data_IF_759758268888
#
_entry.id   IF_759758268888
#
_cell.length_a   1.000
_cell.length_b   1.000
_cell.length_c   1.000
_cell.angle_alpha   90.00
_cell.angle_beta   90.00
_cell.angle_gamma   90.00
#
_symmetry.space_group_name_H-M   'P 1'
#
loop_
_entity.id
_entity.type
_entity.pdbx_description
1 polymer ?
#
# COMPACT_ATOMS: atom_id res chain seq x y z
N UNK A 1 3.54 12.76 3.56
CA UNK A 1 4.96 13.37 3.85
C UNK A 1 6.15 12.50 4.25
N UNK A 2 6.85 12.98 3.63
CA UNK A 2 8.27 11.54 3.51
C UNK A 2 9.81 12.39 3.14
N UNK A 3 9.86 13.10 2.69
CA UNK A 3 11.10 13.91 1.85
C UNK A 3 11.65 15.32 2.32
N UNK A 4 10.58 16.34 2.65
CA UNK A 4 11.50 17.66 2.82
C UNK A 4 11.19 18.24 4.07
N UNK A 5 12.29 19.35 4.73
CA UNK A 5 12.75 20.37 4.98
C UNK A 5 13.46 19.90 6.75
N UNK A 6 13.24 20.88 7.31
CA UNK A 6 14.00 20.58 8.60
C UNK A 6 13.51 21.30 10.01
N UNK A 7 12.98 20.78 10.58
CA UNK A 7 11.94 19.24 10.56
C UNK A 7 11.55 19.66 9.06
N UNK A 8 11.15 18.25 8.99
CA UNK A 8 10.07 18.05 8.01
C UNK A 8 8.68 18.59 8.26
N UNK A 9 8.50 19.02 6.90
CA UNK A 9 6.78 20.20 6.92
C UNK A 9 5.95 19.48 5.70
N UNK A 10 4.58 19.58 5.81
CA UNK A 10 3.86 19.25 4.67
C UNK A 10 4.31 20.26 3.29
N UNK A 11 4.22 20.99 3.72
CA UNK A 11 4.50 22.26 2.83
C UNK A 11 6.17 21.89 1.97
N UNK A 12 7.08 21.74 2.97
CA UNK A 12 8.95 21.19 2.63
C UNK A 12 8.72 19.88 1.74
N UNK A 13 7.69 19.02 2.28
CA UNK A 13 7.50 17.89 1.30
C UNK A 13 6.21 17.96 -0.05
N UNK A 14 5.66 18.66 -0.55
CA UNK A 14 5.61 19.66 -1.43
C UNK A 14 3.77 19.36 -1.72
N UNK A 15 3.47 19.59 -0.29
CA UNK A 15 2.23 19.73 0.00
C UNK A 15 1.78 21.13 0.02
N UNK A 16 1.16 21.34 -1.23
CA UNK A 16 0.21 23.21 -0.74
C UNK A 16 -1.42 22.98 -1.11
N UNK A 17 -1.99 23.61 -0.23
CA UNK A 17 -3.29 23.70 -0.72
C UNK A 17 -3.89 24.46 -1.50
N UNK A 18 -4.10 25.78 -1.87
CA UNK A 18 -4.01 26.04 -3.11
C UNK A 18 -3.83 25.38 -4.24
N UNK A 19 -5.06 25.19 -4.89
CA UNK A 19 -4.78 24.92 -6.30
C UNK A 19 -4.56 23.33 -6.40
N UNK A 20 -4.33 22.71 -5.45
CA UNK A 20 -4.73 21.23 -4.86
C UNK A 20 -6.03 20.27 -5.38
N UNK A 21 -5.50 19.24 -6.09
CA UNK A 21 -6.35 18.33 -6.52
C UNK A 21 -6.74 17.39 -5.34
N UNK A 22 -8.42 17.52 -4.58
CA UNK A 22 -8.72 16.89 -3.82
C UNK A 22 -8.97 15.15 -4.02
N UNK A 23 -8.88 15.16 -5.12
CA UNK A 23 -9.08 13.38 -5.60
C UNK A 23 -7.49 12.78 -5.93
N UNK A 24 -6.95 13.45 -5.94
CA UNK A 24 -5.13 12.97 -6.04
C UNK A 24 -4.30 13.07 -5.03
N UNK A 25 -5.13 12.38 -3.81
CA UNK A 25 -4.50 12.16 -2.66
C UNK A 25 -3.07 11.11 -2.84
N UNK A 26 -2.00 10.96 -2.53
CA UNK A 26 -1.03 9.78 -2.75
C UNK A 26 -1.47 8.76 -2.20
N UNK A 27 -1.42 7.69 -3.24
CA UNK A 27 -1.88 6.38 -2.91
C UNK A 27 -3.03 6.24 -2.91
N UNK A 28 -4.36 6.96 -3.37
CA UNK A 28 -5.65 6.75 -3.38
C UNK A 28 -6.01 6.02 -4.68
N UNK A 29 -6.93 5.61 -4.96
CA UNK A 29 -8.09 5.10 -5.91
C UNK A 29 -9.27 5.45 -6.14
N UNK A 30 -9.53 7.06 -6.88
CA UNK A 30 -11.16 7.20 -7.22
C UNK A 30 -11.20 7.42 -8.43
N UNK A 31 -12.57 7.35 -8.69
CA UNK A 31 -12.97 8.23 -10.21
C UNK A 31 -12.19 10.07 -10.14
N UNK A 32 -12.10 10.00 -11.15
CA UNK A 32 -11.67 11.55 -11.15
C UNK A 32 -12.93 12.60 -11.39
N UNK A 33 -13.94 12.58 -10.67
CA UNK A 33 -15.32 13.39 -10.60
C UNK A 33 -15.16 14.91 -10.09
N UNK A 34 -15.12 15.56 -11.25
CA UNK A 34 -14.99 17.50 -10.82
C UNK A 34 -15.20 17.51 -9.65
N UNK A 35 -14.41 18.71 -8.95
CA UNK A 35 -14.18 19.02 -7.67
C UNK A 35 -15.76 19.87 -7.38
N UNK A 36 -16.38 20.75 -8.26
CA UNK A 36 -17.26 21.25 -8.40
C UNK A 36 -19.02 20.26 -8.59
N UNK A 37 -18.58 18.99 -8.91
CA UNK A 37 -19.68 18.08 -8.83
C UNK A 37 -19.75 17.18 -7.36
N UNK A 38 -18.58 17.28 -6.70
CA UNK A 38 -18.11 16.15 -5.72
C UNK A 38 -19.32 16.89 -4.43
N UNK A 39 -19.26 17.93 -4.18
CA UNK A 39 -19.92 18.71 -3.26
C UNK A 39 -21.51 17.95 -3.63
N UNK A 40 -21.70 17.81 -4.77
CA UNK A 40 -23.48 18.02 -5.03
C UNK A 40 -23.74 16.75 -5.06
N UNK A 41 -22.95 15.43 -5.38
CA UNK A 41 -23.32 14.55 -5.27
C UNK A 41 -23.05 13.80 -4.00
N UNK A 42 -22.37 14.24 -3.22
CA UNK A 42 -22.15 13.43 -1.70
C UNK A 42 -22.71 14.19 -1.07
N UNK A 43 -24.38 14.52 -0.53
CA UNK A 43 -25.12 15.39 0.30
C UNK A 43 -24.73 14.95 1.48
N UNK A 44 -24.37 13.82 2.12
CA UNK A 44 -24.33 13.40 3.40
C UNK A 44 -23.06 13.97 4.46
N UNK A 45 -23.24 15.12 5.07
CA UNK A 45 -22.14 15.64 5.87
C UNK A 45 -21.43 15.07 7.35
N UNK A 46 -22.07 13.72 7.59
CA UNK A 46 -21.71 13.24 8.16
C UNK A 46 -20.00 11.75 8.12
N UNK A 47 -19.89 11.67 8.91
CA UNK A 47 -18.53 10.36 9.02
C UNK A 47 -18.95 9.40 8.29
N UNK A 48 -18.05 9.17 7.26
CA UNK A 48 -18.99 7.92 5.87
C UNK A 48 -17.99 6.67 6.78
N UNK A 49 -18.61 5.47 6.85
CA UNK A 49 -17.68 4.41 7.45
C UNK A 49 -17.92 3.49 6.30
N UNK A 50 -17.09 2.22 6.23
CA UNK A 50 -16.93 1.67 5.41
C UNK A 50 -17.90 0.45 5.70
N UNK A 51 -18.21 -0.50 5.14
CA UNK A 51 -18.68 -1.98 5.21
C UNK A 51 -17.62 -2.80 5.77
N UNK A 52 -16.55 -2.53 5.50
CA UNK A 52 -15.46 -3.48 5.31
C UNK A 52 -14.71 -3.70 6.41
N UNK A 53 -14.37 -4.59 7.54
CA UNK A 53 -13.75 -4.38 8.52
C UNK A 53 -11.90 -4.73 8.58
N UNK A 54 -11.52 -5.24 7.12
CA UNK A 54 -10.30 -5.54 6.91
C UNK A 54 -9.60 -4.38 6.58
N UNK A 55 -9.00 -3.51 7.59
CA UNK A 55 -8.27 -2.66 7.24
C UNK A 55 -7.42 -2.66 8.71
N UNK A 56 -5.90 -2.27 8.10
CA UNK A 56 -5.15 -2.36 9.19
C UNK A 56 -3.52 -2.83 8.89
N UNK A 57 -2.34 -2.88 9.62
CA UNK A 57 -1.35 -3.29 9.09
C UNK A 57 -0.66 -4.36 10.30
N UNK A 58 0.43 -4.72 9.82
CA UNK A 58 1.43 -5.47 10.64
C UNK A 58 2.69 -4.91 10.36
N UNK A 59 3.34 -4.77 11.99
CA UNK A 59 5.10 -4.65 12.01
C UNK A 59 5.85 -5.58 12.49
N UNK A 60 7.31 -6.24 11.05
CA UNK A 60 7.73 -6.77 11.31
C UNK A 60 9.30 -5.94 12.18
N UNK A 61 9.09 -6.64 13.38
CA UNK A 61 10.66 -6.98 14.23
C UNK A 61 11.19 -5.32 14.52
N UNK A 62 9.61 -4.30 14.43
CA UNK A 62 9.80 -3.04 14.59
C UNK A 62 10.58 -2.11 13.22
N UNK A 63 10.96 -2.79 12.52
CA UNK A 63 11.89 -2.04 11.01
C UNK A 63 10.62 -2.34 10.02
N UNK A 64 10.41 -3.23 10.14
CA UNK A 64 9.50 -3.36 8.26
C UNK A 64 7.94 -3.64 8.52
N UNK A 65 7.09 -3.41 7.58
CA UNK A 65 5.99 -3.28 7.75
C UNK A 65 4.64 -3.71 6.62
N UNK A 66 3.49 -4.26 6.65
CA UNK A 66 2.95 -3.82 5.71
C UNK A 66 1.51 -3.57 6.02
N UNK A 67 0.80 -2.57 5.28
CA UNK A 67 -0.46 -2.03 5.50
C UNK A 67 -1.61 -2.57 4.34
N UNK A 68 -2.65 -3.41 4.21
CA UNK A 68 -3.87 -3.71 3.39
C UNK A 68 -5.07 -2.96 3.66
N UNK A 69 -5.79 -3.36 3.16
CA UNK A 69 -7.48 -2.81 3.20
C UNK A 69 -8.27 -3.37 2.00
N UNK A 70 -9.48 -3.62 1.64
CA UNK A 70 -10.64 -3.73 1.39
C UNK A 70 -11.11 -2.34 1.29
N UNK A 71 -11.21 -1.75 0.17
CA UNK A 71 -12.07 -0.47 -0.52
C UNK A 71 -13.20 -1.02 -0.66
N UNK A 72 -14.08 -0.34 -0.10
CA UNK A 72 -15.73 -0.45 -0.44
C UNK A 72 -15.90 1.06 -0.51
N UNK A 73 -16.39 1.71 -1.11
CA UNK A 73 -17.07 3.23 -0.90
C UNK A 73 -17.94 2.96 -2.07
N UNK A 74 -18.87 3.63 -1.25
CA UNK A 74 -20.54 4.10 -1.54
C UNK A 74 -20.19 5.10 -2.73
N UNK A 75 -20.91 5.29 -3.89
CA UNK A 75 -20.35 6.18 -4.76
C UNK A 75 -21.60 6.56 -5.22
N UNK A 76 -22.07 7.62 -5.92
CA UNK A 76 -23.41 8.85 -6.45
C UNK A 76 -24.11 7.22 -7.23
N UNK A 77 -25.21 7.70 -7.45
CA UNK A 77 -26.65 6.58 -8.23
C UNK A 77 -26.48 5.32 -7.78
N UNK A 78 -25.82 4.95 -6.63
CA UNK A 78 -26.20 3.70 -5.93
C UNK A 78 -24.67 2.76 -6.92
N UNK A 79 -23.79 3.16 -7.12
CA UNK A 79 -22.51 2.88 -7.13
C UNK A 79 -21.55 2.36 -6.18
N UNK A 80 -20.74 1.65 -6.41
CA UNK A 80 -19.50 0.98 -5.62
C UNK A 80 -18.50 0.82 -6.02
N UNK A 81 -17.12 1.57 -5.79
CA UNK A 81 -15.68 1.47 -5.91
C UNK A 81 -15.15 0.54 -5.26
N UNK A 82 -14.85 -0.66 -5.90
CA UNK A 82 -14.42 -1.65 -4.83
C UNK A 82 -12.69 -1.84 -5.15
N UNK A 83 -11.83 -2.42 -4.31
CA UNK A 83 -10.71 -2.99 -4.30
C UNK A 83 -9.79 -3.68 -3.36
N UNK A 84 -8.73 -4.14 -3.97
CA UNK A 84 -7.87 -4.91 -2.41
C UNK A 84 -6.06 -3.60 -2.90
N UNK A 85 -5.97 -2.93 -1.95
CA UNK A 85 -4.83 -2.30 -1.73
C UNK A 85 -4.28 -2.81 -0.58
N UNK A 86 -2.69 -2.83 -0.74
CA UNK A 86 -1.42 -3.21 0.11
C UNK A 86 -0.53 -2.48 0.08
N UNK A 87 -0.13 -2.17 0.82
CA UNK A 87 1.31 -1.00 0.59
C UNK A 87 2.36 -2.03 1.89
N UNK A 88 3.58 -2.44 1.05
CA UNK A 88 4.65 -3.22 1.77
C UNK A 88 5.86 -2.04 2.08
N UNK A 89 5.84 -2.02 3.33
CA UNK A 89 6.82 -0.71 3.92
C UNK A 89 8.46 -1.45 4.05
N UNK A 90 9.37 -0.94 3.37
CA UNK A 90 10.62 -2.49 3.35
C UNK A 90 11.59 -1.14 3.48
N UNK A 91 12.35 -0.73 4.64
CA UNK A 91 13.51 -0.14 4.25
C UNK A 91 13.44 1.57 3.68
N UNK A 92 13.54 1.98 2.48
CA UNK A 92 13.76 3.20 1.91
C UNK A 92 12.62 2.65 0.83
N UNK A 93 12.14 1.84 0.78
CA UNK A 93 11.12 1.18 -0.43
C UNK A 93 9.52 0.82 0.45
N UNK A 94 8.58 1.46 -0.32
CA UNK A 94 7.07 0.87 -0.55
C UNK A 94 7.05 0.42 -1.52
N UNK A 95 6.43 -1.26 -1.90
CA UNK A 95 6.00 -1.90 -2.79
C UNK A 95 4.48 -1.53 -2.54
N UNK A 96 3.54 -0.99 -3.77
CA UNK A 96 1.99 -0.49 -3.88
C UNK A 96 1.60 -1.57 -4.69
N UNK A 97 0.53 -2.45 -4.19
CA UNK A 97 -0.31 -3.26 -5.02
C UNK A 97 -1.65 -2.67 -4.69
N UNK A 98 -2.23 -3.17 -5.89
CA UNK A 98 -3.66 -3.51 -5.93
C UNK A 98 -4.34 -4.29 -6.97
N UNK A 99 -5.61 -5.00 -6.55
CA UNK A 99 -5.94 -5.55 -7.48
C UNK A 99 -7.56 -5.39 -7.43
N UNK A 100 -8.76 -6.21 -7.90
CA UNK A 100 -10.59 -6.58 -8.28
C UNK A 100 -10.66 -4.56 -7.89
N UNK A 101 -10.03 -3.52 -8.72
CA UNK A 101 -10.45 -2.50 -8.72
C UNK A 101 -11.64 -2.28 -9.77
N UNK A 102 -12.73 -2.30 -9.29
CA UNK A 102 -13.89 -2.19 -9.56
C UNK A 102 -14.89 -0.83 -9.73
N UNK A 103 -15.48 -0.02 -10.70
CA UNK A 103 -16.40 1.01 -10.62
C UNK A 103 -17.41 0.99 -11.29
N UNK A 104 -18.66 0.96 -10.61
CA UNK A 104 -19.53 1.55 -11.96
C UNK A 104 -19.75 2.52 -13.08
N UNK A 105 -18.67 4.11 -12.52
CA UNK A 105 -18.84 4.95 -12.83
C UNK A 105 -18.51 4.94 -14.24
N UNK A 106 -19.19 5.12 -15.57
CA UNK A 106 -18.69 5.05 -16.86
C UNK A 106 -18.14 6.88 -17.41
N UNK A 107 -18.73 7.79 -16.61
CA UNK A 107 -18.51 9.30 -16.76
C UNK A 107 -17.35 9.59 -16.83
N UNK A 108 -16.54 9.32 -15.87
CA UNK A 108 -14.74 9.50 -15.37
C UNK A 108 -14.13 8.55 -15.12
N UNK A 109 -12.95 8.74 -15.34
CA UNK A 109 -11.67 7.64 -15.37
C UNK A 109 -11.38 7.55 -14.25
N UNK A 110 -11.63 5.88 -13.33
CA UNK A 110 -10.62 5.98 -12.44
C UNK A 110 -9.07 5.49 -12.20
N UNK A 111 -8.97 6.39 -11.37
CA UNK A 111 -7.42 6.78 -11.48
C UNK A 111 -6.30 6.41 -9.82
N UNK A 112 -5.65 5.37 -9.70
CA UNK A 112 -4.17 5.57 -8.52
C UNK A 112 -3.53 6.72 -8.71
N UNK A 113 -3.53 7.00 -7.37
CA UNK A 113 -2.95 8.43 -7.61
C UNK A 113 -1.61 8.42 -7.06
N UNK A 114 -0.39 8.84 -7.77
CA UNK A 114 1.09 8.24 -7.56
C UNK A 114 1.82 9.13 -6.70
N UNK A 115 1.80 10.89 -7.37
CA UNK A 115 2.00 11.89 -6.58
C UNK A 115 1.33 13.13 -6.71
N UNK A 116 1.32 13.83 -5.94
CA UNK A 116 0.78 15.16 -6.46
C UNK A 116 1.71 16.23 -5.46
N UNK A 117 2.59 17.12 -6.07
CA UNK A 117 3.80 17.74 -5.41
C UNK A 117 3.34 19.39 -6.29
N UNK A 118 3.39 20.31 -5.10
CA UNK A 118 3.56 21.87 -5.47
C UNK A 118 4.70 22.02 -6.29
N UNK A 119 4.88 22.21 -7.78
CA UNK A 119 5.76 23.05 -7.81
C UNK A 119 5.82 24.53 -7.70
N UNK A 120 7.01 25.03 -7.28
CA UNK A 120 7.72 26.05 -6.80
C UNK A 120 9.02 26.76 -7.79
N UNK A 121 8.83 27.56 -8.14
CA UNK A 121 9.82 28.11 -8.42
C UNK A 121 10.74 28.89 -7.42
N UNK A 122 12.15 28.99 -8.46
CA UNK A 122 13.39 29.68 -7.41
C UNK A 122 12.78 30.92 -7.98
N UNK A 123 13.97 31.64 -7.14
CA UNK A 123 14.64 33.01 -7.12
C UNK A 123 14.50 33.37 -8.68
N UNK A 124 14.77 32.77 -9.43
CA UNK A 124 14.97 32.79 -11.24
C UNK A 124 14.02 33.08 -11.87
N UNK A 125 12.62 32.01 -11.46
CA UNK A 125 11.57 31.94 -12.26
C UNK A 125 11.69 30.29 -12.49
N UNK A 126 12.52 29.63 -12.36
CA UNK A 126 12.68 28.63 -12.61
C UNK A 126 11.97 26.95 -11.80
N UNK A 127 11.50 25.90 -12.30
CA UNK A 127 10.70 24.90 -11.91
C UNK A 127 11.81 23.77 -11.42
N UNK A 128 11.66 23.09 -10.14
CA UNK A 128 12.59 22.12 -10.27
C UNK A 128 12.22 21.26 -11.32
N UNK A 129 13.48 20.08 -11.50
CA UNK A 129 13.07 18.91 -12.58
C UNK A 129 12.26 18.27 -12.23
N UNK A 130 11.37 17.41 -13.02
CA UNK A 130 11.24 16.21 -12.69
C UNK A 130 11.54 15.12 -13.96
N UNK A 131 12.49 14.22 -13.39
CA UNK A 131 13.24 12.94 -13.80
C UNK A 131 12.05 12.03 -14.61
N UNK A 132 12.32 11.75 -15.87
CA UNK A 132 11.69 10.74 -16.12
C UNK A 132 12.42 9.94 -17.07
N UNK A 133 12.44 8.69 -17.07
CA UNK A 133 13.30 7.53 -17.78
C UNK A 133 15.11 8.10 -17.99
N UNK A 134 15.11 9.10 -17.17
CA UNK A 134 16.83 9.54 -17.39
C UNK A 134 16.94 11.31 -18.28
N UNK A 135 15.39 11.69 -18.40
CA UNK A 135 15.39 12.95 -18.77
C UNK A 135 14.41 14.06 -18.03
N UNK A 136 15.50 15.08 -18.13
CA UNK A 136 14.65 16.16 -16.82
C UNK A 136 13.83 16.54 -17.78
N UNK A 137 12.31 17.05 -17.05
CA UNK A 137 11.50 17.83 -17.78
C UNK A 137 11.34 19.24 -16.78
N UNK A 138 10.79 20.57 -17.46
CA UNK A 138 11.07 21.39 -16.34
C UNK A 138 9.86 22.47 -17.02
N UNK A 139 9.08 22.08 -17.74
CA UNK A 139 8.23 22.74 -18.98
C UNK A 139 6.95 22.68 -17.63
N UNK A 140 6.08 24.20 -17.90
CA UNK A 140 4.72 24.05 -17.74
C UNK A 140 3.96 25.10 -18.70
N UNK A 141 2.81 24.02 -19.17
CA UNK A 141 1.86 22.98 -18.77
C UNK A 141 3.04 21.81 -19.74
N UNK A 142 2.79 20.52 -19.05
CA UNK A 142 3.56 19.23 -19.56
C UNK A 142 2.87 18.33 -19.48
N UNK A 143 2.76 17.18 -20.16
CA UNK A 143 2.02 15.85 -19.83
C UNK A 143 2.51 15.01 -21.13
N UNK A 144 2.88 13.67 -20.25
CA UNK A 144 3.64 12.31 -20.75
C UNK A 144 2.60 11.66 -20.29
N UNK A 145 1.98 10.87 -21.39
CA UNK A 145 1.88 9.30 -21.05
C UNK A 145 2.62 8.39 -21.01
N UNK A 146 3.46 7.42 -20.60
CA UNK A 146 4.40 6.54 -20.47
C UNK A 146 3.74 5.32 -21.08
N UNK A 147 4.91 4.76 -22.00
CA UNK A 147 4.59 3.94 -23.23
C UNK A 147 4.37 2.42 -22.01
N UNK A 148 3.21 1.65 -22.09
CA UNK A 148 2.87 0.34 -21.21
C UNK A 148 3.87 -0.67 -21.61
N UNK A 149 4.25 -0.56 -23.20
CA UNK A 149 4.98 -2.12 -23.52
C UNK A 149 6.70 -1.97 -22.73
N UNK A 150 6.81 -0.72 -21.45
CA UNK A 150 8.42 -1.09 -21.08
C UNK A 150 8.28 -0.31 -19.59
N UNK A 151 8.92 -1.09 -18.92
CA UNK A 151 8.67 -0.63 -17.47
C UNK A 151 9.62 1.21 -17.39
N UNK A 152 8.99 1.83 -16.46
CA UNK A 152 9.22 3.40 -16.51
C UNK A 152 10.14 3.70 -15.28
N UNK A 153 10.31 5.04 -15.31
CA UNK A 153 10.66 5.31 -13.88
C UNK A 153 10.55 6.77 -13.41
N UNK A 154 10.15 7.44 -12.92
CA UNK A 154 10.45 8.80 -12.62
C UNK A 154 10.92 9.43 -11.26
N UNK A 155 11.38 10.28 -11.03
CA UNK A 155 11.43 11.46 -9.93
C UNK A 155 10.82 12.67 -9.31
N UNK A 156 10.01 12.99 -8.09
CA UNK A 156 9.28 13.81 -7.70
C UNK A 156 10.42 14.76 -7.12
N UNK A 157 9.80 16.06 -7.00
CA UNK A 157 10.39 17.63 -7.00
C UNK A 157 10.78 17.33 -5.71
N UNK A 158 10.50 16.00 -4.66
CA UNK A 158 10.93 15.86 -3.49
C UNK A 158 11.99 14.06 -3.48
N UNK A 159 12.54 14.50 -4.11
CA UNK A 159 13.59 12.97 -4.41
C UNK A 159 12.92 11.62 -3.91
N UNK A 160 11.28 11.54 -4.05
CA UNK A 160 10.40 10.52 -4.32
C UNK A 160 10.53 9.63 -5.22
N UNK A 161 11.30 8.37 -5.67
CA UNK A 161 11.41 8.08 -7.01
C UNK A 161 10.22 7.04 -7.13
N UNK A 162 10.04 6.61 -8.68
CA UNK A 162 8.55 6.04 -8.52
C UNK A 162 8.79 4.78 -9.72
N UNK A 163 8.70 3.55 -9.39
CA UNK A 163 9.47 2.31 -10.80
C UNK A 163 8.10 2.12 -10.82
N UNK A 164 7.77 1.48 -12.25
CA UNK A 164 6.84 1.27 -12.81
C UNK A 164 6.75 -0.02 -13.76
N UNK A 165 6.45 -1.16 -13.39
CA UNK A 165 6.53 -2.42 -14.09
C UNK A 165 5.48 -2.03 -15.50
N UNK A 166 6.11 -2.92 -16.66
CA UNK A 166 5.56 -2.85 -17.92
C UNK A 166 3.67 -3.12 -17.95
N UNK A 167 2.79 -2.89 -18.41
CA UNK A 167 0.97 -3.28 -18.98
C UNK A 167 0.65 -2.49 -17.94
N UNK A 168 0.94 -1.14 -17.74
CA UNK A 168 0.04 -0.09 -17.18
C UNK A 168 0.04 1.40 -18.01
N UNK A 169 -1.36 1.93 -17.99
CA UNK A 169 -1.11 3.07 -18.53
C UNK A 169 -0.94 4.17 -16.92
N UNK A 170 -0.17 5.03 -17.43
CA UNK A 170 0.90 6.10 -16.66
C UNK A 170 0.80 7.40 -17.61
N UNK A 171 0.36 7.93 -16.33
CA UNK A 171 0.99 9.59 -17.07
C UNK A 171 1.73 10.34 -15.80
N UNK A 172 2.31 11.22 -16.26
CA UNK A 172 3.12 12.27 -15.56
C UNK A 172 2.61 13.67 -16.14
N UNK A 173 2.01 14.83 -15.42
CA UNK A 173 1.87 15.80 -15.82
C UNK A 173 2.51 17.21 -14.96
N UNK A 174 2.93 17.85 -15.21
CA UNK A 174 2.69 19.03 -14.72
C UNK A 174 1.76 20.43 -15.32
N UNK A 175 1.20 20.99 -14.45
CA UNK A 175 -0.39 21.39 -14.80
C UNK A 175 -0.37 22.67 -13.79
N UNK A 176 -0.92 23.61 -14.42
CA UNK A 176 -1.79 24.72 -13.36
C UNK A 176 -3.20 24.39 -12.79
N UNK A 177 -3.40 24.41 -11.72
CA UNK A 177 -4.85 23.33 -11.15
C UNK A 177 -5.37 24.72 -10.56
N UNK A 178 -6.56 24.54 -10.90
CA UNK A 178 -7.72 25.44 -10.08
C UNK A 178 -8.40 24.25 -8.95
N UNK A 179 -8.62 25.02 -7.91
CA UNK A 179 -9.12 24.41 -7.11
C UNK A 179 -10.21 24.84 -5.98
N UNK A 180 -10.42 24.39 -5.00
CA UNK A 180 -11.33 24.86 -4.27
C UNK A 180 -10.60 24.99 -2.51
N UNK A 181 -10.42 25.98 -2.21
CA UNK A 181 -9.78 25.74 -0.30
C UNK A 181 -10.65 24.62 0.51
N UNK A 182 -9.82 24.22 1.50
CA UNK A 182 -10.38 23.22 2.56
C UNK A 182 -11.98 23.45 3.20
N UNK A 183 -12.11 24.66 3.68
CA UNK A 183 -13.43 25.19 3.88
C UNK A 183 -14.31 25.25 2.58
N UNK A 184 -14.41 24.97 1.41
CA UNK A 184 -14.66 25.49 0.33
C UNK A 184 -15.60 26.20 0.22
N UNK A 185 -14.83 27.29 0.24
CA UNK A 185 -15.43 28.90 0.62
C UNK A 185 -14.82 29.58 -0.62
N UNK A 186 -13.66 29.23 -1.36
CA UNK A 186 -12.37 30.17 -2.40
C UNK A 186 -12.21 29.31 -3.58
N UNK A 187 -12.19 29.74 -4.66
CA UNK A 187 -11.48 29.24 -5.77
C UNK A 187 -9.63 29.84 -5.47
N UNK A 188 -8.98 28.54 -5.83
CA UNK A 188 -7.72 28.73 -5.12
C UNK A 188 -7.04 27.89 -6.60
N UNK A 189 -5.54 28.41 -6.84
CA UNK A 189 -4.78 27.91 -7.56
C UNK A 189 -3.26 27.74 -7.36
N UNK A 190 -2.85 26.98 -8.39
CA UNK A 190 -1.01 26.66 -8.44
C UNK A 190 -0.96 25.90 -9.21
N UNK A 191 0.56 25.84 -9.31
CA UNK A 191 1.44 24.61 -10.38
C UNK A 191 1.44 23.58 -9.27
N UNK A 192 1.49 22.08 -10.22
CA UNK A 192 1.69 21.27 -9.72
C UNK A 192 2.72 20.57 -10.72
N UNK A 193 3.15 19.31 -10.24
CA UNK A 193 3.62 17.75 -11.10
C UNK A 193 2.34 16.92 -10.17
N UNK A 194 1.64 15.85 -11.01
CA UNK A 194 0.98 14.84 -10.65
C UNK A 194 1.18 13.69 -11.51
N UNK A 195 1.35 12.68 -10.83
CA UNK A 195 1.28 11.21 -12.14
C UNK A 195 0.48 10.21 -11.51
N UNK A 196 -0.30 9.34 -12.22
CA UNK A 196 -1.40 8.28 -12.22
C UNK A 196 -1.43 7.67 -12.92
N UNK A 197 -2.13 6.16 -12.31
CA UNK A 197 -2.37 5.09 -13.32
C UNK A 197 -3.40 5.19 -13.34
N UNK A 198 -3.84 4.91 -14.97
CA UNK A 198 -5.67 5.27 -15.11
C UNK A 198 -5.96 3.95 -15.53
N UNK A 199 -7.07 3.73 -14.92
CA UNK A 199 -8.17 2.26 -15.16
C UNK A 199 -8.84 2.55 -16.03
N UNK A 200 -9.12 3.47 -16.59
CA UNK A 200 -10.02 3.78 -17.24
C UNK A 200 -11.00 3.94 -16.83
N UNK A 201 -12.77 4.46 -17.74
CA UNK A 201 -13.91 4.60 -17.07
C UNK A 201 -14.50 3.38 -16.90
N UNK A 202 -15.21 2.79 -15.85
CA UNK A 202 -15.90 1.67 -15.29
C UNK A 202 -14.96 0.64 -14.97
N UNK A 203 -13.80 0.63 -14.55
CA UNK A 203 -13.17 -0.58 -14.51
C UNK A 203 -13.73 -1.53 -14.05
N UNK A 204 -13.16 -2.75 -14.60
CA UNK A 204 -13.63 -4.27 -14.05
C UNK A 204 -12.81 -4.96 -13.58
N UNK A 205 -12.68 -5.44 -12.13
CA UNK A 205 -11.14 -6.26 -11.72
C UNK A 205 -9.58 -5.74 -12.60
N UNK A 206 -9.28 -4.57 -12.57
CA UNK A 206 -8.08 -3.97 -12.27
C UNK A 206 -7.53 -3.61 -11.32
N UNK A 207 -5.89 -3.26 -11.82
CA UNK A 207 -5.06 -3.51 -10.88
C UNK A 207 -4.03 -3.00 -11.16
N UNK A 208 -2.77 -2.67 -10.10
CA UNK A 208 -1.63 -1.95 -10.43
C UNK A 208 -0.24 -2.33 -9.04
N UNK A 209 0.46 -2.15 -9.67
CA UNK A 209 2.00 -2.49 -8.97
C UNK A 209 2.50 -1.24 -9.13
N UNK A 210 3.05 -0.57 -8.08
CA UNK A 210 4.65 0.62 -7.98
C UNK A 210 5.65 0.05 -6.84
N UNK A 211 6.67 0.65 -7.29
CA UNK A 211 7.27 0.48 -5.90
C UNK A 211 7.46 2.29 -5.73
N UNK A 212 7.89 2.57 -4.76
CA UNK A 212 7.96 4.29 -4.55
C UNK A 212 9.04 3.92 -3.44
N UNK A 213 10.30 4.73 -3.88
CA UNK A 213 11.51 4.88 -2.61
C UNK A 213 11.96 6.12 -2.64
N UNK A 214 12.24 6.05 -1.34
CA UNK A 214 12.39 7.49 -0.62
C UNK A 214 13.91 7.75 -0.66
N UNK A 215 14.09 9.09 -1.26
CA UNK A 215 15.60 9.83 -1.39
C UNK A 215 16.46 8.86 -2.75
N UNK A 216 15.17 8.60 -3.97
CA UNK A 216 16.00 7.61 -5.17
C UNK A 216 16.66 8.73 -5.84
N UNK A 217 17.51 7.50 -6.84
CA UNK A 217 18.54 8.39 -7.34
C UNK A 217 18.17 7.93 -8.73
N UNK A 218 18.44 8.72 -9.93
CA UNK A 218 18.37 8.08 -11.37
C UNK A 218 19.03 6.69 -11.84
N UNK A 219 20.35 6.92 -11.10
CA UNK A 219 21.05 5.68 -11.15
C UNK A 219 20.03 4.05 -10.36
N UNK A 220 19.99 4.10 -8.85
CA UNK A 220 18.99 3.26 -8.25
C UNK A 220 18.13 3.08 -8.91
N UNK A 221 16.75 3.45 -9.66
CA UNK A 221 16.05 3.42 -10.44
C UNK A 221 16.45 2.67 -11.60
N UNK A 222 17.19 3.38 -12.29
CA UNK A 222 17.67 2.56 -13.88
C UNK A 222 18.14 1.28 -13.82
N UNK A 223 18.44 0.75 -12.24
CA UNK A 223 19.37 -0.56 -12.09
C UNK A 223 17.87 -1.31 -12.02
N UNK A 224 16.57 -0.88 -11.67
CA UNK A 224 15.33 -2.00 -11.33
C UNK A 224 15.00 -2.79 -12.29
N UNK A 225 15.65 -2.00 -13.20
CA UNK A 225 14.90 -3.16 -14.54
C UNK A 225 15.80 -4.07 -14.31
N UNK A 226 17.23 -4.03 -14.30
CA UNK A 226 17.81 -5.64 -14.41
C UNK A 226 17.98 -6.17 -12.99
N UNK A 227 17.35 -5.94 -11.86
CA UNK A 227 17.43 -6.14 -10.75
C UNK A 227 16.52 -5.78 -9.85
N UNK A 228 15.21 -6.45 -10.26
CA UNK A 228 13.78 -6.29 -9.08
C UNK A 228 14.42 -6.57 -7.69
N UNK A 229 13.95 -5.92 -6.47
CA UNK A 229 14.37 -6.16 -5.06
C UNK A 229 13.23 -6.70 -4.28
N UNK A 230 12.26 -7.40 -5.46
CA UNK A 230 10.84 -8.03 -5.02
C UNK A 230 10.34 -8.95 -5.94
N UNK A 231 9.87 -9.58 -5.66
CA UNK A 231 8.68 -10.58 -6.59
C UNK A 231 7.60 -10.61 -6.15
N UNK A 232 6.44 -10.49 -7.05
CA UNK A 232 5.11 -10.17 -6.42
C UNK A 232 4.44 -12.26 -6.77
N UNK A 233 4.12 -12.78 -6.22
CA UNK A 233 3.82 -14.14 -6.27
C UNK A 233 2.43 -14.30 -6.45
N UNK A 234 1.13 -13.31 -6.19
CA UNK A 234 0.30 -13.50 -6.13
C UNK A 234 -0.34 -11.75 -5.78
N UNK A 235 -1.00 -11.40 -6.67
CA UNK A 235 -2.41 -10.03 -6.98
C UNK A 235 -3.45 -9.80 -7.06
N UNK A 236 -4.17 -10.62 -6.25
CA UNK A 236 -5.66 -10.90 -6.57
C UNK A 236 -6.64 -10.57 -5.83
N UNK A 237 -8.07 -11.28 -5.59
CA UNK A 237 -8.99 -10.81 -4.60
C UNK A 237 -8.80 -11.52 -3.74
N UNK A 238 -8.29 -12.61 -3.26
CA UNK A 238 -8.05 -13.11 -2.13
C UNK A 238 -6.28 -12.83 -1.66
N UNK A 239 -5.48 -12.96 -2.30
CA UNK A 239 -4.01 -12.35 -1.47
C UNK A 239 -3.16 -10.94 -2.66
N UNK A 240 -2.61 -10.47 -1.51
CA UNK A 240 -1.35 -9.85 -2.54
C UNK A 240 -0.28 -10.98 -1.62
N UNK A 241 0.77 -11.70 -1.89
CA UNK A 241 1.65 -12.16 -1.77
C UNK A 241 3.19 -12.01 -2.30
N UNK A 242 4.27 -11.25 -1.73
CA UNK A 242 5.56 -10.80 -1.92
C UNK A 242 6.60 -11.87 -1.60
N UNK A 243 7.69 -11.87 -2.25
CA UNK A 243 8.98 -11.55 -2.01
C UNK A 243 9.96 -11.44 -1.83
N UNK A 244 10.49 -10.10 -1.27
CA UNK A 244 11.62 -9.10 -0.90
C UNK A 244 12.57 -10.02 -0.84
N UNK A 245 13.76 -9.13 -1.25
CA UNK A 245 15.54 -9.47 -1.15
C UNK A 245 15.35 -10.01 0.37
N UNK A 246 16.36 -10.59 0.97
CA UNK A 246 16.62 -10.76 2.64
C UNK A 246 15.51 -12.02 3.07
N UNK A 247 15.12 -13.16 1.78
CA UNK A 247 14.12 -14.07 2.52
C UNK A 247 12.80 -13.73 2.87
N UNK A 248 12.37 -11.73 2.94
CA UNK A 248 11.33 -11.44 3.79
C UNK A 248 10.07 -11.52 2.85
N UNK A 249 9.21 -12.19 3.39
CA UNK A 249 7.72 -12.43 2.83
C UNK A 249 6.59 -11.53 3.48
N UNK A 250 5.77 -10.96 2.69
CA UNK A 250 4.38 -10.37 3.08
C UNK A 250 3.57 -10.78 2.45
N UNK A 251 2.60 -11.19 2.90
CA UNK A 251 1.23 -11.94 2.87
C UNK A 251 -0.19 -11.29 3.26
N UNK A 252 -0.69 -10.11 2.44
CA UNK A 252 -1.86 -9.82 2.65
C UNK A 252 -3.05 -10.99 2.27
N UNK A 253 -3.74 -11.73 3.71
CA UNK A 253 -4.98 -12.69 2.91
C UNK A 253 -6.52 -11.96 3.24
N UNK A 254 -7.06 -11.74 1.88
CA UNK A 254 -8.53 -10.77 2.22
C UNK A 254 -9.15 -12.24 2.16
N UNK A 255 -8.91 -13.32 2.19
CA UNK A 255 -9.73 -14.07 2.47
C UNK A 255 -9.43 -15.61 2.80
N UNK A 256 -10.19 -16.41 4.06
CA UNK A 256 -9.38 -17.38 4.36
C UNK A 256 -8.99 -18.22 2.75
N UNK A 257 -8.02 -19.19 3.25
CA UNK A 257 -7.39 -20.14 1.75
C UNK A 257 -6.46 -21.12 2.39
N UNK A 258 -6.68 -22.27 1.31
CA UNK A 258 -4.80 -22.75 1.21
C UNK A 258 -4.43 -22.20 0.45
N UNK A 259 -2.80 -22.12 0.86
CA UNK A 259 -1.87 -20.92 -0.16
C UNK A 259 -1.00 -21.94 -0.92
N UNK A 260 -0.80 -21.21 -2.18
CA UNK A 260 -0.13 -21.98 -3.16
C UNK A 260 1.21 -22.07 -2.57
N UNK A 261 1.99 -23.44 -2.82
CA UNK A 261 3.22 -23.64 -2.17
C UNK A 261 4.15 -22.24 -3.55
N UNK A 262 5.23 -21.41 -3.13
CA UNK A 262 5.72 -20.58 -3.70
C UNK A 262 7.33 -20.65 -3.43
N UNK A 263 8.27 -20.57 -4.18
CA UNK A 263 9.88 -20.90 -3.80
C UNK A 263 10.29 -19.85 -4.46
N UNK A 264 11.45 -19.21 -4.16
CA UNK A 264 12.76 -18.75 -5.09
C UNK A 264 13.89 -19.24 -4.67
N UNK A 265 15.22 -19.81 -5.52
CA UNK A 265 16.07 -20.37 -4.86
C UNK A 265 15.51 -21.49 -4.33
N UNK A 266 16.43 -21.41 -2.84
CA UNK A 266 16.45 -22.19 -1.11
C UNK A 266 14.90 -21.78 -0.54
N UNK A 267 14.32 -20.91 -0.46
CA UNK A 267 13.60 -19.88 0.31
C UNK A 267 11.99 -20.36 0.19
N UNK A 268 11.18 -20.58 0.72
CA UNK A 268 9.96 -20.84 0.73
C UNK A 268 9.30 -20.37 1.35
N UNK A 269 7.98 -19.59 0.81
CA UNK A 269 7.19 -19.30 2.23
C UNK A 269 6.53 -19.96 2.68
N UNK A 270 6.75 -19.97 4.42
CA UNK A 270 6.47 -20.94 5.34
C UNK A 270 4.83 -20.96 5.33
N UNK A 271 4.16 -20.11 4.97
CA UNK A 271 2.60 -20.19 5.05
C UNK A 271 1.78 -21.11 4.15
N UNK A 272 0.97 -22.47 5.11
CA UNK A 272 0.39 -23.42 4.10
C UNK A 272 -1.33 -23.15 3.83
N UNK A 273 -1.59 -22.35 4.88
CA UNK A 273 -3.08 -21.85 5.04
C UNK A 273 -3.65 -21.00 5.80
N UNK A 274 -4.77 -19.83 5.96
CA UNK A 274 -5.02 -19.51 7.02
C UNK A 274 -6.49 -19.14 6.70
N UNK A 275 -7.18 -19.82 7.96
CA UNK A 275 -8.79 -20.16 8.29
C UNK A 275 -9.64 -18.43 8.09
N UNK A 276 -8.71 -17.83 8.02
CA UNK A 276 -9.25 -15.99 7.90
C UNK A 276 -8.52 -15.14 7.46
N UNK A 277 -9.28 -13.95 7.19
CA UNK A 277 -8.01 -13.26 6.43
C UNK A 277 -7.16 -12.42 7.47
N UNK A 278 -5.84 -11.89 6.99
CA UNK A 278 -5.00 -11.91 8.10
C UNK A 278 -3.91 -11.05 7.25
N UNK A 279 -2.94 -10.51 8.00
CA UNK A 279 -1.60 -9.94 7.58
C UNK A 279 -0.38 -11.04 8.36
N UNK A 280 0.40 -11.63 7.53
CA UNK A 280 1.50 -11.80 7.85
C UNK A 280 2.43 -11.61 7.26
N UNK A 281 4.25 -11.19 7.56
CA UNK A 281 5.57 -11.22 7.47
C UNK A 281 6.30 -12.47 7.63
N UNK A 282 6.75 -13.03 7.04
CA UNK A 282 7.63 -14.23 7.85
C UNK A 282 9.37 -13.36 6.87
N UNK A 283 10.18 -13.83 7.77
CA UNK A 283 11.23 -13.75 7.58
C UNK A 283 12.12 -15.23 7.64
N UNK A 284 13.20 -15.63 6.63
CA UNK A 284 13.36 -17.12 7.23
C UNK A 284 14.90 -16.87 7.70
N UNK A 285 15.49 -17.15 8.70
CA UNK A 285 16.74 -16.86 9.19
C UNK A 285 17.78 -17.74 8.96
N UNK A 286 19.07 -17.29 8.71
CA UNK A 286 20.32 -18.96 8.02
C UNK A 286 20.48 -19.63 8.68
N UNK A 287 20.07 -19.75 10.20
CA UNK A 287 20.00 -20.92 10.85
C UNK A 287 18.83 -22.03 10.82
N UNK A 288 18.05 -21.77 9.55
CA UNK A 288 16.45 -22.29 9.64
C UNK A 288 15.79 -22.05 10.18
N UNK A 289 15.27 -21.42 11.52
CA UNK A 289 14.35 -20.63 11.84
C UNK A 289 13.26 -19.68 10.95
N UNK A 290 12.66 -19.44 11.74
CA UNK A 290 11.36 -18.48 11.35
C UNK A 290 11.06 -17.20 12.10
N UNK A 291 11.43 -16.26 11.53
CA UNK A 291 10.26 -15.04 12.51
C UNK A 291 9.26 -14.53 11.66
N UNK A 292 7.81 -15.20 12.41
CA UNK A 292 6.56 -14.34 12.09
C UNK A 292 6.35 -13.17 12.06
N UNK A 293 5.58 -12.51 12.03
CA UNK A 293 4.44 -11.25 12.74
C UNK A 293 3.31 -11.38 12.16
N UNK A 294 1.99 -11.55 12.52
CA UNK A 294 0.81 -11.86 12.38
C UNK A 294 -0.27 -10.55 13.06
N UNK A 295 -1.24 -10.23 12.02
CA UNK A 295 -2.21 -9.65 12.47
C UNK A 295 -3.58 -9.97 12.16
N UNK A 296 -4.68 -9.89 12.59
CA UNK A 296 -5.82 -9.76 12.37
C UNK A 296 -6.07 -7.92 11.97
N UNK A 297 -6.28 -7.99 11.28
CA UNK A 297 -6.64 -6.18 11.21
C UNK A 297 -8.34 -5.82 11.05
N UNK A 298 -8.99 -7.05 11.46
CA UNK A 298 -10.36 -6.30 11.84
C UNK A 298 -10.19 -6.58 13.68
N UNK A 299 -10.62 -5.07 13.73
CA UNK A 299 -10.90 -5.00 15.22
C UNK A 299 -11.60 -5.74 16.32
N UNK A 300 -12.79 -6.04 15.11
CA UNK A 300 -13.60 -7.42 15.88
C UNK A 300 -14.89 -6.77 16.51
N UNK A 301 -15.03 -5.11 16.61
CA UNK A 301 -16.03 -4.73 17.54
C UNK A 301 -17.55 -5.53 17.38
N UNK A 302 -17.80 -5.58 18.71
CA UNK A 302 -19.17 -6.29 18.91
C UNK A 302 -19.42 -5.07 19.84
N UNK A 303 -20.80 -4.15 19.78
CA UNK A 303 -21.45 -3.41 20.54
C UNK A 303 -20.13 -2.05 20.59
N UNK A 304 -19.18 -1.87 19.67
CA UNK A 304 -18.15 -1.00 20.04
C UNK A 304 -17.20 -1.24 20.64
N UNK A 305 -17.30 -2.44 21.34
CA UNK A 305 -15.79 -2.92 22.25
C UNK A 305 -15.16 -3.98 20.83
N UNK A 306 -13.92 -3.97 20.90
CA UNK A 306 -12.74 -5.40 20.19
C UNK A 306 -13.17 -6.22 21.02
N UNK A 307 -13.87 -7.51 20.60
CA UNK A 307 -13.53 -8.64 20.72
C UNK A 307 -12.24 -10.13 19.99
N UNK A 308 -11.54 -10.42 21.34
CA UNK A 308 -10.95 -11.77 20.58
C UNK A 308 -11.05 -12.83 19.72
N UNK A 309 -10.56 -13.15 19.11
CA UNK A 309 -10.84 -13.77 18.02
C UNK A 309 -9.71 -15.09 17.65
N UNK A 310 -10.46 -16.14 17.79
CA UNK A 310 -8.74 -17.32 16.98
C UNK A 310 -8.84 -16.94 16.10
N UNK A 311 -7.24 -17.08 15.45
CA UNK A 311 -7.31 -17.52 14.10
C UNK A 311 -5.75 -18.47 14.03
N UNK A 312 -6.42 -19.14 12.85
CA UNK A 312 -5.01 -20.25 12.63
C UNK A 312 -4.67 -20.41 11.68
N UNK A 313 -3.21 -20.29 12.15
CA UNK A 313 -2.26 -20.21 10.47
C UNK A 313 -1.62 -21.65 10.52
N UNK A 314 -1.62 -21.97 9.29
CA UNK A 314 -0.75 -23.54 8.92
C UNK A 314 0.01 -23.22 8.34
N UNK A 315 1.54 -24.05 9.02
CA UNK A 315 2.95 -23.68 8.52
C UNK A 315 3.19 -24.81 7.86
N UNK A 316 4.07 -25.06 7.12
CA UNK A 316 4.47 -25.83 6.11
C UNK A 316 5.99 -26.60 7.16
N UNK A 317 5.77 -27.70 7.27
CA UNK A 317 6.91 -28.64 8.26
C UNK A 317 6.44 -28.49 9.66
N UNK A 318 7.68 -29.28 10.41
CA UNK A 318 7.58 -29.20 11.44
C UNK A 318 8.53 -28.00 12.58
N UNK A 319 7.41 -26.96 13.20
CA UNK A 319 7.85 -26.39 14.10
C UNK A 319 7.44 -25.99 15.66
N UNK A 320 8.98 -25.66 16.13
CA UNK A 320 8.56 -25.37 17.47
C UNK A 320 8.71 -24.14 18.03
N UNK A 321 7.64 -23.72 18.86
CA UNK A 321 7.55 -22.42 19.58
C UNK A 321 9.21 -22.11 20.37
N UNK A 322 9.67 -20.78 20.10
CA UNK A 322 10.53 -20.46 20.72
C UNK A 322 10.01 -19.71 22.01
N UNK A 323 9.76 -18.28 21.03
CA UNK A 323 8.98 -16.65 21.90
C UNK A 323 8.14 -16.23 20.88
N UNK A 324 7.47 -15.49 21.89
CA UNK A 324 6.33 -14.57 21.72
C UNK A 324 6.15 -13.19 21.72
N UNK A 325 5.76 -12.53 21.36
CA UNK A 325 5.87 -10.68 21.69
C UNK A 325 4.60 -10.25 20.52
N UNK A 326 3.86 -9.31 21.67
CA UNK A 326 2.27 -8.56 21.86
C UNK A 326 2.57 -7.15 21.17
N UNK A 327 2.43 -6.45 20.45
CA UNK A 327 2.82 -5.16 20.54
C UNK A 327 1.25 -4.46 19.84
N UNK A 328 0.97 -3.31 19.91
CA UNK A 328 -0.10 -2.22 19.52
C UNK A 328 0.92 -1.28 19.29
N UNK A 329 0.76 -0.63 17.71
CA UNK A 329 1.25 1.22 17.55
C UNK A 329 2.98 0.48 18.12
N UNK A 330 3.67 -0.44 18.41
CA UNK A 330 5.10 -0.77 18.70
C UNK A 330 5.10 -0.44 20.36
N UNK A 331 4.00 -0.47 21.05
CA UNK A 331 3.85 -0.65 22.91
C UNK A 331 3.65 -2.15 22.82
N UNK A 332 3.80 -3.15 23.85
CA UNK A 332 4.07 -3.89 24.16
C UNK A 332 2.77 -3.74 25.06
N UNK A 333 1.61 -4.77 25.17
CA UNK A 333 0.71 -5.31 25.08
C UNK A 333 0.37 -5.81 26.71
N UNK A 334 0.61 -5.10 27.44
CA UNK A 334 0.80 -4.98 29.08
C UNK A 334 1.34 -5.80 29.52
N UNK A 335 1.38 -6.73 30.42
CA UNK A 335 2.52 -7.98 31.40
C UNK A 335 1.94 -9.41 31.04
N UNK A 336 1.12 -9.46 30.57
CA UNK A 336 -0.12 -10.58 30.18
C UNK A 336 0.88 -11.33 29.09
N UNK A 337 0.94 -12.50 29.07
CA UNK A 337 1.75 -13.17 27.98
C UNK A 337 0.79 -13.07 26.75
N UNK A 338 1.02 -12.75 25.51
CA UNK A 338 0.35 -13.83 24.29
C UNK A 338 -0.11 -14.75 24.06
N UNK A 339 -1.56 -15.20 23.89
CA UNK A 339 -2.16 -16.14 23.57
C UNK A 339 -1.90 -17.01 22.44
N UNK A 340 -0.83 -17.13 22.11
CA UNK A 340 -0.11 -17.75 20.63
C UNK A 340 0.02 -19.54 21.56
N UNK A 341 -0.42 -20.57 20.74
CA UNK A 341 0.06 -21.50 20.67
C UNK A 341 0.23 -22.86 19.91
N UNK A 342 0.90 -24.00 19.51
CA UNK A 342 1.26 -24.37 18.39
C UNK A 342 -0.19 -25.97 18.75
N UNK A 343 -1.03 -25.89 18.28
CA UNK A 343 -2.08 -27.02 18.21
C UNK A 343 -1.92 -28.26 18.06
N UNK A 344 -0.96 -28.17 16.95
CA UNK A 344 -0.58 -29.60 16.28
C UNK A 344 0.38 -29.16 15.45
N UNK A 345 1.51 -30.29 15.60
CA UNK A 345 2.80 -30.49 14.81
C UNK A 345 2.90 -31.98 14.32
N UNK A 346 3.51 -32.08 12.96
CA UNK A 346 3.83 -33.07 12.39
C UNK A 346 5.02 -33.25 11.30
N UNK A 347 5.40 -34.05 10.46
CA UNK A 347 6.61 -33.77 10.08
C UNK A 347 6.49 -33.20 8.54
N UNK A 348 4.44 -32.46 8.41
CA UNK A 348 4.63 -32.23 7.06
C UNK A 348 3.91 -30.67 7.47
N UNK A 349 3.16 -30.55 8.65
CA UNK A 349 2.51 -29.16 9.25
C UNK A 349 2.58 -28.72 10.46
N UNK A 350 2.50 -27.45 10.85
CA UNK A 350 2.34 -27.17 11.78
C UNK A 350 1.33 -26.05 12.48
N UNK A 351 0.44 -26.14 12.84
CA UNK A 351 -0.91 -25.48 13.30
C UNK A 351 -0.68 -24.02 14.56
N UNK A 352 -0.44 -23.09 14.15
CA UNK A 352 -0.53 -22.13 14.86
C UNK A 352 -2.04 -21.48 15.82
N UNK A 353 -2.28 -21.50 16.39
CA UNK A 353 -3.63 -20.71 16.69
C UNK A 353 -3.18 -19.40 17.89
N UNK A 354 -3.93 -18.44 17.25
CA UNK A 354 -3.73 -16.64 17.75
C UNK A 354 -4.68 -16.44 18.20
N UNK A 355 -4.90 -15.82 19.46
CA UNK A 355 -5.83 -15.03 19.81
C UNK A 355 -6.18 -13.62 19.75
N UNK A 356 -6.46 -13.25 18.67
CA UNK A 356 -5.78 -11.81 17.81
C UNK A 356 -6.97 -11.03 18.88
N UNK A 357 -6.88 -10.05 18.96
CA UNK A 357 -7.20 -8.23 19.55
C UNK A 357 -6.53 -7.19 19.44
N UNK A 358 -7.39 -5.80 19.50
CA UNK A 358 -6.84 -5.13 18.93
C UNK A 358 -6.51 -4.18 17.88
N UNK A 359 -6.14 -5.03 16.95
CA UNK A 359 -5.40 -5.15 15.50
C UNK A 359 -4.14 -5.63 16.36
N UNK A 360 -3.42 -6.05 17.34
CA UNK A 360 -2.34 -6.41 17.93
C UNK A 360 -1.59 -6.88 16.94
N UNK A 361 0.10 -6.81 16.78
CA UNK A 361 0.83 -7.84 16.42
C UNK A 361 1.58 -8.50 16.96
N UNK A 362 1.52 -9.52 16.67
CA UNK A 362 2.10 -11.24 17.37
C UNK A 362 3.27 -11.27 16.78
N UNK A 363 4.18 -11.25 17.07
CA UNK A 363 5.63 -11.84 16.55
C UNK A 363 5.86 -13.04 17.38
N UNK A 364 6.26 -13.93 16.02
CA UNK A 364 6.29 -15.26 16.65
C UNK A 364 7.93 -15.98 16.32
N UNK A 365 8.83 -16.72 17.09
CA UNK A 365 9.62 -17.34 16.71
C UNK A 365 10.17 -18.23 16.61
N UNK A 366 10.18 -19.57 15.56
CA UNK A 366 10.34 -20.82 15.54
C UNK A 366 11.59 -21.05 14.82
N UNK A 367 11.70 -22.53 15.70
CA UNK A 367 12.61 -23.54 15.17
C UNK A 367 12.36 -24.47 14.66
N UNK A 368 12.88 -25.04 13.36
CA UNK A 368 12.52 -26.33 13.21
C UNK A 368 13.00 -27.77 13.95
#
# INVERSE_FOLDING_TARGET
MLAGGTPVTAEASGTKQPGWDWRRFEGITVPQVPIREIDQLWKSRGQVFSPETFVGGVSHQLRQGMFAMILNQPMPDGQTLTGRKSWFLIDDQILCLGSDISCGDARYPTQTTLCQKALTADDQGAFPPTAIDGMDITALPHEQALEPSGPHWFIDTQQTGYWLPAGQDVAVARTHQTSRDFYDSEDTEGDFLAAWINHGPAPDNAGYEYLAMVRATPEVLAGLEARQPYQVFQRDAAAHIVLHEDCLWGCAFFTAQDVTRHTEGADTLPIAAVDRPCLIMAANAPDGNVALSVADPDLNLVDGAAQPQPLRVSLRGAWRLLDVTETVCAWPLGPEPAEVEVVSSDAGETIIEIICKHGAVYGINLAR
#
